data_IF_253040535500
#
_entry.id   IF_253040535500
#
_cell.length_a   1.000
_cell.length_b   1.000
_cell.length_c   1.000
_cell.angle_alpha   90.00
_cell.angle_beta   90.00
_cell.angle_gamma   90.00
#
_symmetry.space_group_name_H-M   'P 1'
#
loop_
_entity.id
_entity.type
_entity.pdbx_description
1 polymer ?
#
# COMPACT_ATOMS: atom_id res chain seq x y z
N UNK A 1 -4.23 10.84 17.33
CA UNK A 1 -3.59 9.32 17.43
C UNK A 1 -3.12 8.85 15.85
N UNK A 2 -2.29 8.28 15.91
CA UNK A 2 -1.55 7.84 14.94
C UNK A 2 -2.29 6.41 14.58
N UNK A 3 -3.28 5.87 13.46
CA UNK A 3 -3.69 5.35 13.12
C UNK A 3 -2.90 3.92 12.13
N UNK A 4 -3.15 2.65 12.66
CA UNK A 4 -3.25 1.85 11.60
C UNK A 4 -4.11 0.94 10.88
N UNK A 5 -4.27 0.70 9.79
CA UNK A 5 -5.11 0.36 8.85
C UNK A 5 -4.92 -1.01 8.16
N UNK A 6 -5.40 -1.81 7.52
CA UNK A 6 -5.02 -2.72 6.49
C UNK A 6 -6.12 -3.03 5.23
N UNK A 7 -6.08 -3.10 4.12
CA UNK A 7 -6.44 -3.07 3.12
C UNK A 7 -6.45 -4.21 2.16
N UNK A 8 -6.63 -5.21 1.78
CA UNK A 8 -6.70 -6.33 1.04
C UNK A 8 -6.75 -6.22 -0.97
N UNK A 9 -6.13 -6.22 -1.44
CA UNK A 9 -5.80 -6.05 -2.97
C UNK A 9 -6.03 -7.33 -3.68
N UNK A 10 -5.82 -8.62 -2.76
CA UNK A 10 -5.88 -9.58 -3.41
C UNK A 10 -7.18 -10.34 -4.19
N UNK A 11 -6.76 -10.60 -5.32
CA UNK A 11 -8.02 -11.16 -6.06
C UNK A 11 -8.79 -9.92 -7.00
N UNK A 12 -8.24 -8.72 -6.50
CA UNK A 12 -8.53 -7.20 -7.30
C UNK A 12 -8.16 -7.12 -8.94
N UNK A 13 -8.48 -6.56 -9.56
CA UNK A 13 -8.23 -6.42 -11.05
C UNK A 13 -7.54 -4.75 -11.20
N UNK A 14 -6.46 -4.72 -12.22
CA UNK A 14 -5.72 -3.10 -12.08
C UNK A 14 -6.72 -2.71 -13.36
N UNK A 15 -7.33 -1.80 -13.22
CA UNK A 15 -6.83 -0.67 -12.25
C UNK A 15 -7.46 -0.45 -10.91
N UNK A 16 -8.34 -1.47 -10.74
CA UNK A 16 -9.47 -1.60 -9.47
C UNK A 16 -8.46 -1.28 -8.48
N UNK A 17 -7.10 -2.18 -8.06
CA UNK A 17 -6.56 -2.25 -7.20
C UNK A 17 -5.94 -0.84 -6.63
N UNK A 18 -5.21 -0.04 -8.01
CA UNK A 18 -4.65 1.22 -7.76
C UNK A 18 -5.80 2.23 -6.94
N UNK A 19 -7.03 2.29 -7.82
CA UNK A 19 -7.68 3.03 -7.13
C UNK A 19 -8.17 2.83 -5.58
N UNK A 20 -8.41 1.76 -5.19
CA UNK A 20 -8.47 1.49 -4.49
C UNK A 20 -7.22 1.76 -2.87
N UNK A 21 -5.91 1.10 -3.39
CA UNK A 21 -4.91 1.65 -2.87
C UNK A 21 -4.88 3.67 -2.70
N UNK A 22 -5.06 4.03 -3.52
CA UNK A 22 -4.52 5.41 -4.09
C UNK A 22 -5.70 6.42 -3.08
N UNK A 23 -6.86 5.65 -3.13
CA UNK A 23 -7.71 6.20 -2.05
C UNK A 23 -7.56 6.17 -0.63
N UNK A 24 -7.19 5.11 -0.19
CA UNK A 24 -6.57 4.78 1.16
C UNK A 24 -5.58 5.56 1.61
N UNK A 25 -4.65 6.10 0.62
CA UNK A 25 -2.99 6.69 0.82
C UNK A 25 -3.79 8.14 0.86
N UNK A 26 -4.69 9.13 0.16
CA UNK A 26 -5.16 9.89 0.67
C UNK A 26 -5.58 10.29 1.85
N UNK A 27 -6.75 9.13 2.52
CA UNK A 27 -7.37 9.29 3.71
C UNK A 27 -6.04 9.16 4.65
N UNK A 28 -4.95 8.94 4.78
CA UNK A 28 -3.57 9.04 5.74
C UNK A 28 -3.38 10.41 6.13
N UNK A 29 -3.36 10.12 7.73
CA UNK A 29 -2.77 11.58 8.49
C UNK A 29 -1.63 11.12 9.11
N UNK A 30 -0.65 12.41 8.82
CA UNK A 30 0.45 12.74 9.62
C UNK A 30 0.45 11.22 10.99
N UNK A 31 1.48 10.45 10.70
CA UNK A 31 2.00 9.10 11.68
C UNK A 31 0.61 8.02 11.25
N UNK A 32 -0.03 8.13 10.48
CA UNK A 32 -0.90 6.95 10.15
C UNK A 32 0.21 5.58 9.35
N UNK A 33 -0.15 4.59 9.49
CA UNK A 33 -0.01 3.55 8.89
C UNK A 33 -1.08 2.93 8.25
N UNK A 34 -0.50 2.52 6.98
CA UNK A 34 -1.59 1.59 6.57
C UNK A 34 -0.46 0.00 5.66
N UNK A 35 -0.97 -1.08 5.73
CA UNK A 35 -0.48 -2.50 5.29
C UNK A 35 -1.33 -2.51 4.33
N UNK A 36 -0.71 -2.54 2.78
CA UNK A 36 -1.52 -3.14 1.79
C UNK A 36 -0.93 -4.67 1.62
N UNK A 37 -2.53 -5.94 1.56
CA UNK A 37 -1.91 -6.89 1.19
C UNK A 37 -2.00 -7.24 -0.13
N UNK A 38 -1.11 -7.98 -1.08
CA UNK A 38 -1.38 -8.10 -3.05
C UNK A 38 -0.81 -9.23 -2.86
N UNK A 39 -1.32 -9.87 -3.78
CA UNK A 39 -0.55 -11.47 -4.71
C UNK A 39 -0.06 -11.24 -5.72
N UNK A 40 0.17 -10.08 -6.57
CA UNK A 40 0.44 -10.12 -7.78
C UNK A 40 1.74 -9.12 -7.58
N UNK A 41 2.97 -10.06 -7.59
CA UNK A 41 4.16 -9.21 -7.78
C UNK A 41 4.08 -8.17 -8.83
N UNK A 42 3.92 -7.73 -10.03
CA UNK A 42 3.70 -6.49 -10.47
C UNK A 42 2.77 -5.61 -10.29
N UNK A 43 2.10 -5.89 -9.50
CA UNK A 43 0.84 -4.86 -8.96
C UNK A 43 2.05 -3.98 -7.69
N UNK A 44 2.34 -4.99 -7.13
CA UNK A 44 3.09 -4.40 -5.88
C UNK A 44 3.96 -3.51 -6.52
N UNK A 45 5.37 -3.95 -7.05
CA UNK A 45 6.11 -3.55 -7.69
C UNK A 45 5.66 -1.75 -8.16
N UNK A 46 4.36 -1.72 -9.09
CA UNK A 46 3.85 -0.35 -9.64
C UNK A 46 3.52 0.35 -8.44
N UNK A 47 2.63 -0.47 -7.38
CA UNK A 47 2.26 0.20 -6.04
C UNK A 47 3.40 0.67 -5.39
N UNK A 48 4.29 0.33 -5.19
CA UNK A 48 5.39 0.47 -4.81
C UNK A 48 6.79 1.62 -5.40
N UNK A 49 6.31 2.37 -6.65
CA UNK A 49 7.06 3.34 -7.55
C UNK A 49 6.12 4.38 -7.12
N UNK A 50 4.95 4.20 -7.24
CA UNK A 50 3.78 5.11 -7.10
C UNK A 50 3.79 6.17 -5.99
N UNK A 51 4.01 5.23 -4.91
CA UNK A 51 4.06 5.61 -3.44
C UNK A 51 5.54 6.01 -2.79
N UNK A 52 6.69 5.83 -3.61
CA UNK A 52 7.84 6.00 -3.58
C UNK A 52 7.82 7.90 -4.14
N UNK A 53 7.06 8.02 -4.77
CA UNK A 53 7.31 9.09 -5.59
C UNK A 53 6.20 10.41 -4.91
N UNK A 54 5.81 10.19 -3.88
CA UNK A 54 4.95 11.10 -2.53
C UNK A 54 6.31 11.11 -1.85
N UNK A 55 6.42 12.38 -1.07
CA UNK A 55 7.66 12.85 -0.31
C UNK A 55 7.65 12.70 1.50
N UNK A 56 5.73 12.26 1.28
CA UNK A 56 5.48 12.15 2.84
C UNK A 56 5.33 10.48 3.23
N UNK A 57 5.15 10.07 1.74
CA UNK A 57 5.16 8.50 2.28
C UNK A 57 6.21 7.92 2.25
N UNK A 58 6.48 6.81 3.26
CA UNK A 58 7.54 5.76 3.05
C UNK A 58 7.27 4.52 3.06
N UNK A 59 7.47 3.24 2.44
CA UNK A 59 6.74 2.43 2.11
C UNK A 59 7.79 1.12 2.08
N UNK A 60 7.53 -0.22 2.71
CA UNK A 60 8.53 -0.95 2.33
C UNK A 60 7.82 -2.47 2.13
N UNK A 61 8.57 -3.13 1.06
CA UNK A 61 7.29 -4.58 0.96
C UNK A 61 8.25 -5.31 1.92
N UNK A 62 7.36 -6.60 2.10
CA UNK A 62 7.69 -8.06 2.47
C UNK A 62 6.84 -8.92 1.68
N UNK A 63 7.94 -9.93 1.49
CA UNK A 63 7.34 -10.71 0.94
C UNK A 63 7.61 -11.86 1.90
N UNK A 64 6.24 -12.86 2.13
CA UNK A 64 6.51 -14.36 2.83
C UNK A 64 5.20 -15.46 2.47
N UNK A 65 5.60 -16.50 2.46
CA UNK A 65 4.38 -17.32 1.86
C UNK A 65 4.35 -16.97 1.02
N UNK A 66 4.66 -16.42 -0.11
CA UNK A 66 3.95 -16.31 -1.92
C UNK A 66 2.91 -15.00 -1.16
N UNK A 67 2.66 -14.44 -0.12
CA UNK A 67 1.98 -13.12 -0.04
C UNK A 67 2.94 -11.97 0.04
N UNK A 68 2.78 -10.64 -0.62
CA UNK A 68 3.12 -9.78 -0.69
C UNK A 68 2.73 -8.52 0.28
N UNK A 69 3.17 -8.33 1.31
CA UNK A 69 2.86 -7.09 1.93
C UNK A 69 3.61 -5.67 1.72
N UNK A 70 3.04 -4.78 1.16
CA UNK A 70 3.32 -3.13 1.46
C UNK A 70 3.13 -2.27 2.17
N UNK A 71 4.42 -2.43 3.60
CA UNK A 71 3.73 -1.41 4.76
C UNK A 71 3.68 0.23 4.51
N UNK A 72 3.47 0.98 4.38
CA UNK A 72 3.19 2.74 4.30
C UNK A 72 2.73 2.95 5.46
N UNK A 73 4.09 4.47 5.30
CA UNK A 73 3.82 5.58 6.46
C UNK A 73 3.63 6.50 6.39
N UNK A 74 3.02 7.49 6.52
CA UNK A 74 2.97 8.77 6.73
C UNK A 74 3.39 9.97 7.56
N UNK A 75 4.66 10.38 6.98
CA UNK A 75 5.27 10.99 7.75
C UNK A 75 5.16 12.28 8.54
#
# INVERSE_FOLDING_TARGET
>A
MPSASEISLINMDWPSSLLQCNSELLRMEHGDRLDVLVSDSEIAKTLMLIINRSDNLKARLVEKNGQIRISVKRA
#
